data_IF_097119352241
#
_entry.id   IF_097119352241
#
_cell.length_a   1.000
_cell.length_b   1.000
_cell.length_c   1.000
_cell.angle_alpha   90.00
_cell.angle_beta   90.00
_cell.angle_gamma   90.00
#
_symmetry.space_group_name_H-M   'P 1'
#
loop_
_entity.id
_entity.type
_entity.pdbx_description
1 polymer ?
#
# COMPACT_ATOMS: atom_id res chain seq x y z
N UNK A 1 -20.45 -5.52 -10.71
CA UNK A 1 -19.93 -5.82 -9.36
C UNK A 1 -19.56 -7.46 -8.54
N UNK A 2 -18.71 -7.46 -8.37
CA UNK A 2 -17.79 -8.18 -7.46
C UNK A 2 -18.52 -8.76 -6.33
N UNK A 3 -18.64 -9.90 -6.09
CA UNK A 3 -19.99 -10.05 -4.65
C UNK A 3 -18.89 -11.07 -4.10
N UNK A 4 -18.01 -10.97 -3.16
CA UNK A 4 -17.52 -12.23 -1.89
C UNK A 4 -18.66 -12.86 -1.54
N UNK A 5 -18.71 -14.40 -1.36
CA UNK A 5 -19.47 -15.11 -1.39
C UNK A 5 -18.88 -15.96 -0.05
N UNK A 6 -17.94 -15.63 0.66
CA UNK A 6 -17.53 -16.23 1.49
C UNK A 6 -17.89 -15.56 3.07
N UNK A 7 -18.30 -16.69 3.75
CA UNK A 7 -19.25 -16.55 5.40
C UNK A 7 -17.82 -16.02 6.30
N UNK A 8 -18.44 -14.73 6.72
CA UNK A 8 -17.40 -13.93 7.66
C UNK A 8 -18.09 -14.80 9.26
N UNK A 9 -17.11 -15.93 9.78
CA UNK A 9 -17.60 -16.24 11.15
C UNK A 9 -16.76 -15.23 12.26
N UNK A 10 -17.76 -15.13 13.59
CA UNK A 10 -17.40 -14.84 14.08
C UNK A 10 -17.50 -15.43 15.56
N UNK A 11 -16.33 -16.05 16.19
CA UNK A 11 -15.81 -17.14 17.72
C UNK A 11 -15.43 -15.84 18.47
N UNK A 12 -16.55 -15.97 19.66
CA UNK A 12 -16.05 -15.57 21.11
C UNK A 12 -15.55 -16.34 21.93
N UNK A 13 -14.17 -15.98 22.35
CA UNK A 13 -13.65 -16.86 23.35
C UNK A 13 -13.20 -16.01 24.48
N UNK A 14 -12.75 -17.27 25.29
CA UNK A 14 -12.52 -16.49 26.58
C UNK A 14 -11.32 -16.57 26.37
N UNK A 15 -9.88 -17.53 25.91
CA UNK A 15 -8.73 -17.73 25.76
C UNK A 15 -8.52 -16.35 25.00
N UNK A 16 -7.50 -16.19 25.39
CA UNK A 16 -6.67 -14.90 24.52
C UNK A 16 -5.66 -16.07 23.47
N UNK A 17 -5.52 -16.53 23.66
CA UNK A 17 -4.18 -18.01 22.41
C UNK A 17 -4.71 -17.75 21.65
N UNK A 18 -5.99 -18.44 21.80
CA UNK A 18 -7.46 -18.84 20.69
C UNK A 18 -7.34 -17.60 19.43
N UNK A 19 -7.09 -16.14 20.28
CA UNK A 19 -7.15 -14.83 18.99
C UNK A 19 -6.43 -14.95 18.66
N UNK A 20 -5.05 -14.79 19.19
CA UNK A 20 -3.89 -14.76 18.19
C UNK A 20 -3.51 -15.53 17.43
N UNK A 21 -3.65 -16.98 17.90
CA UNK A 21 -3.31 -18.03 17.11
C UNK A 21 -4.59 -17.98 15.57
N UNK A 22 -5.62 -17.80 15.45
CA UNK A 22 -6.52 -17.50 14.41
C UNK A 22 -6.21 -16.92 13.43
N UNK A 23 -5.48 -15.53 13.56
CA UNK A 23 -4.86 -14.86 12.21
C UNK A 23 -4.39 -15.15 11.49
N UNK A 24 -5.74 -15.20 10.33
CA UNK A 24 -5.13 -15.26 9.07
C UNK A 24 -4.19 -14.93 8.45
N UNK A 25 -2.94 -15.36 7.74
CA UNK A 25 -1.55 -14.39 7.14
C UNK A 25 -2.14 -13.85 5.88
N UNK A 26 -3.11 -14.43 4.85
CA UNK A 26 -3.53 -13.86 3.83
C UNK A 26 -4.40 -12.31 4.31
N UNK A 27 -5.32 -11.88 5.44
CA UNK A 27 -5.57 -10.85 6.24
C UNK A 27 -4.84 -9.85 6.91
N UNK A 28 -3.89 -10.64 7.37
CA UNK A 28 -2.64 -9.36 7.64
C UNK A 28 -1.74 -8.94 6.67
N UNK A 29 -1.59 -9.67 5.25
CA UNK A 29 -0.66 -9.54 4.29
C UNK A 29 -1.46 -8.45 3.53
N UNK A 30 -2.60 -8.48 3.43
CA UNK A 30 -3.61 -7.69 2.77
C UNK A 30 -3.60 -5.99 3.49
N UNK A 31 -3.61 -6.63 4.60
CA UNK A 31 -3.49 -5.01 5.69
C UNK A 31 -2.35 -4.25 5.67
N UNK A 32 -1.12 -5.07 4.96
CA UNK A 32 -0.62 -4.72 5.05
C UNK A 32 -0.32 -3.42 3.75
N UNK A 33 -0.92 -3.96 3.01
CA UNK A 33 -1.06 -3.51 1.64
C UNK A 33 -2.49 -2.36 1.66
N UNK A 34 -3.10 -2.42 2.08
CA UNK A 34 -3.88 -1.37 2.72
C UNK A 34 -3.08 0.19 3.80
N UNK A 35 -2.83 -0.57 4.41
CA UNK A 35 -1.27 0.25 5.04
C UNK A 35 -0.37 1.81 4.15
N UNK A 36 0.19 0.25 3.03
CA UNK A 36 0.98 0.91 2.33
C UNK A 36 -0.01 2.14 1.26
N UNK A 37 -0.94 1.31 0.35
CA UNK A 37 -1.48 2.44 -0.28
C UNK A 37 -2.80 3.74 1.02
N UNK A 38 -2.94 3.64 2.07
CA UNK A 38 -3.01 5.00 3.30
C UNK A 38 -1.42 5.95 3.04
N UNK A 39 -0.61 5.18 3.32
CA UNK A 39 0.57 5.68 3.18
C UNK A 39 1.23 6.73 2.29
N UNK A 40 0.65 5.79 1.41
CA UNK A 40 1.15 6.84 -0.16
C UNK A 40 -0.02 8.20 0.03
N UNK A 41 -1.18 7.83 -0.18
CA UNK A 41 -2.27 8.64 0.16
C UNK A 41 -1.92 10.45 1.21
N UNK A 42 -1.42 9.87 2.25
CA UNK A 42 -0.18 10.70 3.44
C UNK A 42 0.26 11.61 2.63
N UNK A 43 1.21 11.12 2.16
CA UNK A 43 2.45 11.46 2.08
C UNK A 43 2.03 12.28 0.03
N UNK A 44 1.48 11.78 -0.54
CA UNK A 44 0.69 12.77 -1.92
C UNK A 44 -0.25 13.75 -1.32
N UNK A 45 -1.14 13.82 -0.33
CA UNK A 45 -1.20 14.84 0.19
C UNK A 45 -0.17 16.07 0.48
N UNK A 46 0.47 15.24 1.85
CA UNK A 46 1.57 16.21 2.29
C UNK A 46 1.98 17.37 1.67
N UNK A 47 2.59 16.52 0.42
CA UNK A 47 3.20 17.49 -0.95
C UNK A 47 2.48 18.04 -1.76
N UNK A 48 1.33 17.81 -1.72
CA UNK A 48 0.22 18.67 -2.26
C UNK A 48 0.17 19.93 -1.61
N UNK A 49 -0.47 20.13 -0.18
CA UNK A 49 -0.42 20.83 0.74
C UNK A 49 0.88 21.48 1.20
N UNK A 50 1.84 21.20 0.68
CA UNK A 50 3.63 21.76 1.29
C UNK A 50 3.52 21.78 2.64
N UNK A 51 2.90 20.89 2.85
CA UNK A 51 3.04 19.87 4.60
C UNK A 51 4.23 19.05 4.92
N UNK A 52 4.58 18.86 3.55
CA UNK A 52 5.82 17.80 3.49
C UNK A 52 6.75 18.51 2.97
N UNK A 53 8.18 18.48 3.24
CA UNK A 53 9.42 18.81 2.70
C UNK A 53 9.36 17.66 1.53
N UNK A 54 10.32 17.87 0.66
CA UNK A 54 10.72 16.58 -0.72
C UNK A 54 11.41 14.86 0.18
N UNK A 55 12.34 16.00 1.12
CA UNK A 55 13.03 14.89 2.06
C UNK A 55 12.02 13.46 2.54
N UNK A 56 11.29 14.26 3.17
CA UNK A 56 10.40 13.70 4.29
C UNK A 56 9.64 12.24 3.41
N UNK A 57 9.22 12.89 2.50
CA UNK A 57 8.08 12.31 1.39
C UNK A 57 9.35 11.49 1.01
N UNK A 58 10.44 11.44 0.06
CA UNK A 58 10.95 10.40 -0.29
C UNK A 58 11.21 9.47 0.74
N UNK A 59 11.35 9.30 2.07
CA UNK A 59 12.11 8.57 3.13
C UNK A 59 10.48 7.84 3.12
N UNK A 60 9.17 8.70 3.51
CA UNK A 60 7.90 7.78 3.48
C UNK A 60 7.97 6.66 2.39
N UNK A 61 7.90 7.10 1.14
CA UNK A 61 7.94 6.61 -0.30
C UNK A 61 9.26 5.35 -0.23
N UNK A 62 10.27 5.52 0.02
CA UNK A 62 11.32 4.32 0.29
C UNK A 62 10.89 3.30 1.28
N UNK A 63 10.85 3.92 2.39
CA UNK A 63 9.71 2.67 3.52
C UNK A 63 8.65 1.78 2.72
N UNK A 64 7.68 2.62 2.18
CA UNK A 64 6.33 1.99 1.38
C UNK A 64 6.95 1.34 0.28
N UNK A 65 7.66 1.21 -0.30
CA UNK A 65 8.50 0.57 -1.68
C UNK A 65 8.74 -0.74 -1.01
N UNK A 66 9.31 -0.83 0.53
CA UNK A 66 10.17 -1.81 0.75
C UNK A 66 8.97 -2.60 1.61
N UNK A 67 7.86 -2.16 1.69
CA UNK A 67 6.99 -3.02 2.02
C UNK A 67 5.99 -3.46 1.09
N UNK A 68 5.36 -2.99 0.40
CA UNK A 68 5.07 -3.66 -0.96
C UNK A 68 6.12 -4.57 -2.02
N UNK A 69 7.38 -4.48 -2.11
CA UNK A 69 8.25 -5.33 -2.46
C UNK A 69 8.56 -6.68 -1.31
N UNK A 70 8.17 -6.34 -0.32
CA UNK A 70 7.99 -7.16 0.81
C UNK A 70 7.04 -8.40 0.48
N UNK A 71 5.47 -7.33 0.60
CA UNK A 71 4.33 -8.21 0.41
C UNK A 71 4.28 -8.89 -1.05
N UNK A 72 5.31 -8.61 -1.85
CA UNK A 72 5.00 -9.27 -3.83
C UNK A 72 3.92 -8.85 -4.29
N UNK A 73 3.80 -7.11 -3.95
CA UNK A 73 3.21 -6.60 -5.04
C UNK A 73 4.63 -5.32 -6.47
N UNK A 74 5.06 -6.56 -6.40
CA UNK A 74 6.01 -5.51 -7.25
C UNK A 74 5.74 -4.71 -8.25
N UNK A 75 4.76 -4.47 -8.84
CA UNK A 75 4.25 -3.63 -9.79
C UNK A 75 4.21 -2.44 -9.17
N UNK A 76 3.41 -2.22 -7.96
CA UNK A 76 3.23 -1.36 -6.87
C UNK A 76 4.69 -0.18 -6.59
N UNK A 77 5.19 -1.43 -6.29
CA UNK A 77 6.96 -0.99 -5.85
C UNK A 77 7.30 -0.48 -7.01
N UNK A 78 7.73 -0.79 -7.92
CA UNK A 78 8.45 -0.21 -9.23
C UNK A 78 7.50 0.89 -9.61
N UNK A 79 6.14 1.49 -9.70
CA UNK A 79 6.03 2.57 -9.54
C UNK A 79 6.28 3.91 -8.08
N UNK A 80 6.38 2.80 -7.34
CA UNK A 80 6.80 3.79 -5.98
C UNK A 80 8.38 4.24 -6.24
N UNK A 81 8.99 3.52 -6.55
CA UNK A 81 10.39 4.02 -7.14
C UNK A 81 10.76 4.68 -8.39
N UNK A 82 9.54 5.18 -9.12
CA UNK A 82 9.66 5.81 -10.69
C UNK A 82 9.05 7.33 -10.28
N UNK A 83 7.96 7.12 -8.66
CA UNK A 83 7.91 8.15 -8.34
C UNK A 83 9.11 9.02 -7.74
N UNK A 84 9.70 8.01 -6.65
CA UNK A 84 11.31 8.39 -6.31
C UNK A 84 11.76 9.26 -7.60
N UNK A 85 12.63 8.84 -8.15
CA UNK A 85 13.06 9.38 -8.65
C UNK A 85 12.46 10.71 -9.83
N UNK A 86 11.35 10.68 -9.85
CA UNK A 86 10.66 12.00 -10.70
C UNK A 86 11.10 13.10 -9.14
N UNK A 87 10.74 12.70 -7.76
CA UNK A 87 10.88 13.85 -6.91
C UNK A 87 12.28 14.13 -6.99
N UNK A 88 13.26 13.13 -6.84
CA UNK A 88 14.67 13.55 -6.92
C UNK A 88 14.78 14.34 -8.53
N UNK A 89 14.39 14.52 -9.47
CA UNK A 89 14.61 15.48 -10.52
C UNK A 89 13.66 16.61 -9.93
N UNK A 90 13.14 16.70 -9.14
CA UNK A 90 12.19 18.04 -8.90
C UNK A 90 10.78 17.64 -9.44
N UNK A 91 9.81 16.80 -10.81
CA UNK A 91 9.05 16.64 -11.22
C UNK A 91 7.73 15.88 -9.98
N UNK A 92 7.52 16.72 -8.81
CA UNK A 92 6.24 16.72 -8.07
C UNK A 92 5.31 16.24 -8.88
N UNK A 93 4.69 16.65 -9.98
CA UNK A 93 3.37 16.37 -10.70
C UNK A 93 3.47 14.85 -11.60
N UNK A 94 4.74 14.90 -12.06
CA UNK A 94 4.88 13.42 -12.39
C UNK A 94 4.71 12.11 -10.99
N UNK A 95 5.39 12.01 -9.84
CA UNK A 95 5.69 11.80 -9.28
C UNK A 95 4.20 11.87 -8.07
N UNK A 96 3.08 12.48 -8.21
CA UNK A 96 2.00 12.61 -8.10
C UNK A 96 0.81 11.66 -9.01
N UNK A 97 1.17 11.41 -10.15
CA UNK A 97 0.21 11.03 -11.48
C UNK A 97 0.71 9.44 -10.81
N UNK A 98 1.71 9.00 -10.62
CA UNK A 98 2.06 7.59 -10.71
C UNK A 98 1.74 6.90 -9.43
N UNK A 99 1.95 7.67 -8.46
CA UNK A 99 1.32 7.97 -7.04
C UNK A 99 -0.21 7.08 -7.00
N UNK A 100 -1.31 8.27 -7.62
CA UNK A 100 -1.78 7.99 -7.40
C UNK A 100 -2.93 6.90 -8.35
N UNK A 101 -2.24 6.46 -9.19
CA UNK A 101 -2.64 5.41 -9.75
C UNK A 101 -2.12 3.92 -9.09
N UNK A 102 -1.06 4.25 -8.65
CA UNK A 102 -0.85 2.99 -7.42
C UNK A 102 -1.60 3.34 -6.39
N UNK A 103 -1.88 3.77 -5.58
CA UNK A 103 -2.90 3.92 -4.48
C UNK A 103 -4.25 3.02 -4.90
N UNK A 104 -4.74 3.70 -6.10
CA UNK A 104 -6.18 3.26 -6.43
C UNK A 104 -6.34 1.84 -7.04
N UNK A 105 -5.21 1.13 -7.34
CA UNK A 105 -4.84 0.07 -7.53
C UNK A 105 -4.57 -1.50 -6.25
N UNK A 106 -3.80 -0.56 -5.85
CA UNK A 106 -3.95 -1.53 -4.28
C UNK A 106 -4.98 -1.35 -3.61
N UNK A 107 -5.97 -0.15 -3.45
CA UNK A 107 -7.35 -0.70 -2.86
C UNK A 107 -8.05 -1.05 -3.61
N UNK A 108 -8.03 -1.18 -5.03
CA UNK A 108 -8.96 -2.49 -5.56
C UNK A 108 -8.61 -4.09 -5.29
N UNK A 109 -7.13 -4.21 -4.58
CA UNK A 109 -6.76 -5.37 -4.19
C UNK A 109 -6.03 -6.17 -6.18
N UNK A 110 -6.05 -5.25 -6.55
CA UNK A 110 -5.39 -5.95 -7.97
C UNK A 110 -3.66 -5.82 -7.75
N UNK A 111 -3.42 -6.90 -7.74
CA UNK A 111 -2.10 -7.67 -8.05
C UNK A 111 -1.85 -7.20 -9.55
N UNK A 112 -1.02 -6.86 -9.76
CA UNK A 112 -0.18 -6.87 -11.40
C UNK A 112 -0.63 -8.02 -11.93
N UNK A 113 -1.19 -8.45 -13.58
CA UNK A 113 -1.14 -9.75 -13.78
C UNK A 113 -0.75 -10.50 -13.14
N UNK A 114 -1.70 -11.77 -13.20
CA UNK A 114 -1.31 -13.24 -12.28
C UNK A 114 -0.73 -13.81 -13.54
N UNK A 115 0.60 -13.95 -13.05
CA UNK A 115 1.58 -14.99 -13.76
C UNK A 115 1.16 -16.64 -14.07
N UNK A 116 1.17 -16.58 -15.29
CA UNK A 116 -0.07 -17.49 -15.83
C UNK A 116 0.15 -19.26 -14.67
#
# INVERSE_FOLDING_TARGET
>A
MERLTADAVWKFTNDPEEVTSSADPGVAAELEVAMAAQAIERTLMGIKTQQLDARTAMLDLERTQQLLAAGGRLSAAADVTQALDNLRSGDANAAGKSLIGTSLDLQRGKSGPADE
#
